data_IF_183736422673
#
_entry.id   IF_183736422673
#
_cell.length_a   1.000
_cell.length_b   1.000
_cell.length_c   1.000
_cell.angle_alpha   90.00
_cell.angle_beta   90.00
_cell.angle_gamma   90.00
#
_symmetry.space_group_name_H-M   'P 1'
#
loop_
_entity.id
_entity.type
_entity.pdbx_description
1 polymer ?
#
# COMPACT_ATOMS: atom_id res chain seq x y z
N UNK A 1 -41.59 11.03 11.24
CA UNK A 1 -40.14 11.34 11.08
C UNK A 1 -39.72 12.65 11.74
N UNK A 2 -38.26 12.11 12.29
CA UNK A 2 -37.47 13.80 11.97
C UNK A 2 -36.13 12.51 11.40
N UNK A 3 -35.83 12.46 9.85
CA UNK A 3 -34.02 12.96 10.05
C UNK A 3 -32.99 12.54 10.56
N UNK A 4 -33.25 11.05 11.63
CA UNK A 4 -31.69 10.86 11.72
C UNK A 4 -31.19 10.46 11.15
N UNK A 5 -29.74 11.26 10.53
CA UNK A 5 -29.00 9.95 9.62
C UNK A 5 -27.97 10.81 8.53
N UNK A 6 -28.28 12.09 8.31
CA UNK A 6 -27.40 12.93 7.76
C UNK A 6 -26.02 13.18 8.74
N UNK A 7 -24.67 13.07 8.65
CA UNK A 7 -23.71 13.19 9.26
C UNK A 7 -23.15 14.98 9.67
N UNK A 8 -23.30 14.98 10.79
CA UNK A 8 -23.15 16.46 11.35
C UNK A 8 -21.64 17.21 10.66
N UNK A 9 -21.85 18.30 10.50
CA UNK A 9 -20.30 18.73 9.58
C UNK A 9 -19.38 19.08 10.62
N UNK A 10 -18.44 18.18 10.62
CA UNK A 10 -17.21 18.81 12.12
C UNK A 10 -17.00 17.18 12.77
N UNK A 11 -17.75 16.29 12.61
CA UNK A 11 -16.58 14.67 13.46
C UNK A 11 -15.29 15.22 13.05
N UNK A 12 -14.35 14.23 13.74
CA UNK A 12 -12.82 14.28 13.40
C UNK A 12 -12.86 13.21 12.06
N UNK A 13 -13.84 12.42 12.09
CA UNK A 13 -13.92 11.24 10.36
C UNK A 13 -15.00 11.86 9.72
N UNK A 14 -15.25 12.92 9.48
CA UNK A 14 -16.50 13.48 8.49
C UNK A 14 -15.58 14.15 7.28
N UNK A 15 -13.94 14.55 7.62
CA UNK A 15 -13.15 14.90 6.28
C UNK A 15 -12.69 13.70 5.47
N UNK A 16 -12.70 13.00 6.05
CA UNK A 16 -12.45 11.64 5.49
C UNK A 16 -13.47 10.72 4.27
N UNK A 17 -14.67 11.10 5.02
CA UNK A 17 -16.06 10.31 4.52
C UNK A 17 -16.28 11.60 3.44
N UNK A 18 -15.85 12.72 3.63
CA UNK A 18 -16.62 13.47 2.48
C UNK A 18 -16.08 13.81 1.32
N UNK A 19 -15.01 12.90 1.51
CA UNK A 19 -13.68 13.36 0.08
C UNK A 19 -13.51 11.76 -0.46
N UNK A 20 -13.82 10.72 0.37
CA UNK A 20 -14.18 9.42 0.17
C UNK A 20 -15.04 9.05 -0.49
N UNK A 21 -16.57 9.63 -0.27
CA UNK A 21 -17.84 9.09 -0.31
C UNK A 21 -18.01 7.46 0.40
N UNK A 22 -19.26 6.77 -0.22
CA UNK A 22 -19.75 5.88 0.87
C UNK A 22 -19.08 4.33 0.01
N UNK A 23 -18.40 3.62 0.80
CA UNK A 23 -17.98 2.16 0.25
C UNK A 23 -18.94 1.94 -0.33
N UNK A 24 -18.69 0.38 -1.35
CA UNK A 24 -19.19 0.22 -2.49
C UNK A 24 -19.17 -1.10 -2.65
N UNK A 25 -17.37 -1.36 -2.34
CA UNK A 25 -16.90 -3.10 -1.95
C UNK A 25 -15.89 -3.01 -1.23
N UNK A 26 -15.64 -4.09 -0.79
CA UNK A 26 -13.81 -4.20 -0.59
C UNK A 26 -13.19 -5.30 -1.69
N UNK A 27 -12.30 -4.78 -1.60
CA UNK A 27 -11.03 -5.80 -2.90
C UNK A 27 -9.91 -6.56 -2.70
N UNK A 28 -9.91 -7.53 -2.70
CA UNK A 28 -9.33 -8.38 -2.06
C UNK A 28 -7.87 -8.19 -3.02
N UNK A 29 -6.51 -7.53 -3.02
CA UNK A 29 -4.82 -7.03 -3.52
C UNK A 29 -4.59 -8.66 -3.20
N UNK A 30 -4.12 -10.15 -3.80
CA UNK A 30 -3.35 -10.81 -3.13
C UNK A 30 -1.64 -10.63 -2.83
N UNK A 31 -0.95 -11.02 -1.98
CA UNK A 31 0.41 -11.11 -1.90
C UNK A 31 0.99 -11.64 -3.24
N UNK A 32 2.05 -10.33 -3.37
CA UNK A 32 2.48 -10.92 -4.92
C UNK A 32 3.97 -10.68 -4.34
N UNK A 33 4.69 -12.10 -5.39
CA UNK A 33 6.16 -12.28 -5.28
C UNK A 33 6.99 -11.60 -6.36
N UNK A 34 8.10 -10.88 -5.98
CA UNK A 34 8.89 -10.01 -6.80
C UNK A 34 10.17 -10.64 -7.12
N UNK A 35 11.21 -10.52 -7.71
CA UNK A 35 12.25 -10.87 -8.00
C UNK A 35 13.21 -9.68 -7.48
N UNK A 36 14.01 -10.04 -6.93
CA UNK A 36 15.15 -8.54 -6.50
C UNK A 36 16.54 -8.88 -6.79
N UNK A 37 17.38 -8.11 -7.05
CA UNK A 37 18.60 -8.68 -7.08
C UNK A 37 19.66 -7.83 -6.04
N UNK A 38 19.80 -9.03 -5.24
CA UNK A 38 20.77 -8.46 -3.57
C UNK A 38 22.08 -9.10 -3.56
N UNK A 39 22.77 -8.18 -3.20
CA UNK A 39 24.34 -8.32 -2.81
C UNK A 39 24.27 -9.51 -2.16
N UNK A 40 24.64 -10.77 -2.92
CA UNK A 40 25.69 -11.80 -1.90
C UNK A 40 26.87 -11.45 -1.19
N UNK A 41 27.10 -11.88 -0.03
CA UNK A 41 28.50 -11.56 0.51
C UNK A 41 30.11 -12.43 -0.03
N UNK A 42 30.12 -11.57 -0.39
CA UNK A 42 31.64 -12.39 -1.30
C UNK A 42 33.03 -12.01 -0.92
N UNK A 43 33.84 -13.10 -0.92
CA UNK A 43 35.19 -13.09 -0.49
C UNK A 43 36.02 -12.07 -0.25
N UNK A 44 36.83 -11.17 0.51
CA UNK A 44 37.22 -9.72 0.43
C UNK A 44 37.74 -9.29 -0.63
N UNK A 45 38.35 -10.39 -1.93
CA UNK A 45 38.81 -10.48 -2.96
C UNK A 45 37.93 -10.54 -4.47
N UNK A 46 36.68 -10.99 -4.07
CA UNK A 46 35.99 -11.31 -5.12
C UNK A 46 34.69 -10.33 -5.35
N UNK A 47 34.70 -10.28 -6.90
CA UNK A 47 34.13 -9.36 -7.42
C UNK A 47 32.52 -9.25 -7.18
N UNK A 48 32.25 -7.75 -6.98
CA UNK A 48 30.21 -7.49 -6.43
C UNK A 48 29.67 -8.14 -7.26
N UNK A 49 28.71 -9.15 -6.65
CA UNK A 49 27.57 -9.41 -7.46
C UNK A 49 26.21 -9.82 -6.30
N UNK A 50 25.71 -9.69 -7.66
CA UNK A 50 23.77 -9.22 -7.12
C UNK A 50 23.12 -10.68 -7.97
N UNK A 51 22.57 -11.26 -6.89
CA UNK A 51 21.67 -12.47 -7.40
C UNK A 51 20.27 -12.39 -6.90
N UNK A 52 19.68 -13.12 -7.91
CA UNK A 52 18.16 -12.89 -8.13
C UNK A 52 17.80 -13.79 -6.70
N UNK A 53 16.80 -13.05 -5.75
CA UNK A 53 16.25 -13.47 -4.59
C UNK A 53 14.65 -13.40 -4.92
N UNK A 54 13.63 -14.28 -4.77
CA UNK A 54 12.50 -13.90 -4.55
C UNK A 54 11.57 -13.44 -3.08
N UNK A 55 10.71 -12.36 -3.37
CA UNK A 55 10.73 -11.56 -2.10
C UNK A 55 9.04 -11.48 -2.23
N UNK A 56 8.11 -12.03 -1.26
CA UNK A 56 6.57 -11.68 -1.08
C UNK A 56 6.20 -10.25 -0.41
N UNK A 57 5.60 -9.16 -1.18
CA UNK A 57 5.02 -8.47 -0.70
C UNK A 57 3.90 -8.70 -0.16
N UNK A 58 3.31 -8.64 1.27
CA UNK A 58 2.14 -8.89 1.30
C UNK A 58 0.54 -8.33 0.64
N UNK A 59 -0.11 -9.41 0.71
CA UNK A 59 -1.58 -8.70 0.14
C UNK A 59 -2.17 -7.88 1.04
N UNK A 60 -3.34 -6.87 0.63
CA UNK A 60 -4.22 -6.36 1.14
C UNK A 60 -5.64 -6.26 0.68
N UNK A 61 -6.45 -5.64 1.56
CA UNK A 61 -7.98 -5.47 1.26
C UNK A 61 -8.26 -3.88 1.34
N UNK A 62 -8.05 -3.42 -0.13
CA UNK A 62 -8.73 -1.82 -0.40
C UNK A 62 -10.00 -1.88 -0.42
N UNK A 63 -10.45 -0.57 0.02
CA UNK A 63 -12.28 -0.15 -0.13
C UNK A 63 -12.27 0.38 -1.30
N UNK A 64 -13.61 0.25 -2.64
CA UNK A 64 -13.82 0.78 -3.26
C UNK A 64 -15.00 1.91 -2.95
N UNK A 65 -14.77 2.78 -3.28
CA UNK A 65 -15.77 3.83 -3.02
C UNK A 65 -16.35 4.67 -3.95
N UNK A 66 -17.82 5.15 -4.41
CA UNK A 66 -18.35 6.25 -4.81
C UNK A 66 -16.96 6.80 -5.93
N UNK A 67 -16.21 7.53 -4.98
CA UNK A 67 -14.97 8.57 -5.21
C UNK A 67 -14.04 8.15 -5.82
N UNK A 68 -13.65 7.11 -5.56
CA UNK A 68 -12.56 6.61 -5.57
C UNK A 68 -11.95 5.45 -4.80
N UNK A 69 -10.88 5.31 -4.12
CA UNK A 69 -10.32 3.34 -3.71
C UNK A 69 -9.49 4.68 -2.37
N UNK A 70 -9.64 3.49 -1.23
CA UNK A 70 -9.21 3.51 -0.07
C UNK A 70 -8.23 2.80 0.14
N UNK A 71 -7.03 2.66 -0.15
CA UNK A 71 -6.00 2.09 0.04
C UNK A 71 -5.58 2.01 1.53
N UNK A 72 -5.43 1.03 1.86
CA UNK A 72 -4.97 0.90 3.48
C UNK A 72 -3.23 0.94 4.17
N UNK A 73 -3.41 1.21 5.34
CA UNK A 73 -1.79 1.24 5.57
C UNK A 73 -1.27 -0.18 5.27
N UNK A 74 -0.24 -0.64 4.29
CA UNK A 74 0.30 -1.77 3.43
C UNK A 74 1.42 -1.41 3.53
N UNK A 75 2.34 -2.53 3.54
CA UNK A 75 4.14 -2.41 3.22
C UNK A 75 3.81 -2.66 1.78
N UNK A 76 5.19 -1.87 1.26
CA UNK A 76 5.66 -1.85 -0.11
C UNK A 76 7.05 -2.32 -0.43
N UNK A 77 7.80 -2.62 -1.53
CA UNK A 77 9.11 -2.71 -1.43
C UNK A 77 9.57 -1.60 -2.78
N UNK A 78 10.51 -0.54 -2.23
CA UNK A 78 10.96 0.39 -2.86
C UNK A 78 12.10 0.41 -3.34
N UNK A 79 12.49 0.38 -4.34
CA UNK A 79 13.87 0.47 -4.88
C UNK A 79 14.89 1.59 -4.99
N UNK A 80 15.75 1.71 -3.88
CA UNK A 80 16.37 3.11 -3.81
C UNK A 80 17.91 2.98 -4.47
N UNK A 81 18.53 1.61 -4.77
CA UNK A 81 19.66 1.85 -5.69
C UNK A 81 19.55 0.59 -6.16
N UNK A 82 20.63 0.26 -7.23
CA UNK A 82 20.97 -1.03 -7.89
C UNK A 82 21.32 -1.90 -6.38
N UNK A 83 20.70 -2.86 -6.59
CA UNK A 83 21.40 -4.05 -4.88
C UNK A 83 20.42 -3.43 -4.15
N UNK A 84 20.18 -2.17 -4.12
CA UNK A 84 19.52 -1.68 -2.43
C UNK A 84 17.67 -1.54 -2.61
N UNK A 85 16.99 -1.91 -2.13
CA UNK A 85 15.62 -2.27 -1.30
C UNK A 85 15.24 -2.14 -0.25
N UNK A 86 14.15 -1.30 -0.11
CA UNK A 86 13.76 -0.89 1.65
C UNK A 86 12.29 -1.02 1.40
N UNK A 87 12.07 -1.89 2.40
CA UNK A 87 10.17 -1.97 3.10
C UNK A 87 10.01 -0.89 3.61
N UNK A 88 9.14 0.07 3.00
CA UNK A 88 8.13 0.85 3.16
C UNK A 88 6.63 0.56 3.54
N UNK A 89 6.58 1.39 5.01
CA UNK A 89 4.76 1.35 5.38
C UNK A 89 4.57 2.24 4.51
N UNK A 90 3.34 2.27 3.98
CA UNK A 90 2.57 3.18 3.05
C UNK A 90 1.60 3.67 3.88
N UNK A 91 1.38 4.68 4.75
CA UNK A 91 0.30 5.59 5.64
C UNK A 91 -1.36 4.61 4.23
N UNK A 92 -2.62 4.87 5.44
CA UNK A 92 -3.63 4.88 4.60
C UNK A 92 -3.83 6.48 3.62
N UNK A 93 -3.96 6.01 1.97
CA UNK A 93 -3.89 7.00 1.27
C UNK A 93 -5.41 6.58 0.23
N UNK A 94 -6.01 7.84 -0.06
CA UNK A 94 -7.33 7.84 -1.03
C UNK A 94 -6.82 8.44 -2.11
N UNK A 95 -7.22 7.47 -3.44
CA UNK A 95 -7.21 7.65 -4.31
C UNK A 95 -8.41 8.02 -5.39
N UNK A 96 -8.31 9.29 -5.48
CA UNK A 96 -9.79 9.72 -6.66
C UNK A 96 -9.63 9.03 -8.15
N UNK A 97 -10.48 8.32 -8.31
CA UNK A 97 -11.15 8.44 -9.41
C UNK A 97 -11.09 9.03 -10.80
#
# INVERSE_FOLDING_TARGET
MPWDGLPQPGMPGDGLVRQTGPVIRYLEVPPQAVTVELPVPSAETAPFRLEPQVVTIPGYVLAETTNGYLYPQRWTLEQLNVGVYQWRLRPQEFQLK
#
